data_IF_703356572235
#
_entry.id   IF_703356572235
#
_cell.length_a   1.000
_cell.length_b   1.000
_cell.length_c   1.000
_cell.angle_alpha   90.00
_cell.angle_beta   90.00
_cell.angle_gamma   90.00
#
_symmetry.space_group_name_H-M   'P 1'
#
loop_
_entity.id
_entity.type
_entity.pdbx_description
1 polymer ?
#
# COMPACT_ATOMS: atom_id res chain seq x y z
N UNK A 1 -4.83 0.17 -29.52
CA UNK A 1 -3.15 -0.93 -29.27
C UNK A 1 -3.13 -1.74 -29.66
N UNK A 2 -2.53 -2.87 -30.81
CA UNK A 2 -2.33 -4.01 -31.60
C UNK A 2 -2.46 -5.10 -30.29
N UNK A 3 -3.37 -5.13 -29.14
CA UNK A 3 -2.73 -6.64 -28.45
C UNK A 3 -2.67 -7.46 -29.45
N UNK A 4 -1.49 -8.41 -29.50
CA UNK A 4 -1.19 -9.16 -30.38
C UNK A 4 -1.69 -10.60 -29.50
N UNK A 5 -2.43 -11.28 -30.49
CA UNK A 5 -3.54 -12.64 -29.91
C UNK A 5 -1.91 -13.78 -29.77
N UNK A 6 -2.10 -14.11 -28.69
CA UNK A 6 -1.20 -15.46 -28.33
C UNK A 6 -1.65 -16.42 -28.72
N UNK A 7 -1.08 -17.43 -29.42
CA UNK A 7 -1.63 -19.03 -29.24
C UNK A 7 -1.21 -19.99 -27.90
N UNK A 8 -1.96 -20.72 -27.27
CA UNK A 8 -1.75 -21.69 -26.56
C UNK A 8 -2.06 -22.98 -26.59
N UNK A 9 -0.45 -23.43 -26.90
CA UNK A 9 -0.62 -24.81 -27.37
C UNK A 9 -0.44 -25.52 -26.30
N UNK A 10 0.05 -27.07 -26.64
CA UNK A 10 0.73 -28.21 -25.61
C UNK A 10 1.72 -27.88 -24.96
N UNK A 11 2.68 -27.18 -25.56
CA UNK A 11 4.29 -27.00 -24.84
C UNK A 11 3.57 -26.09 -23.61
N UNK A 12 3.32 -25.06 -24.06
CA UNK A 12 2.45 -24.12 -22.86
C UNK A 12 1.86 -25.11 -21.10
N UNK A 13 1.64 -25.75 -21.66
CA UNK A 13 0.80 -26.35 -20.38
C UNK A 13 1.28 -27.38 -20.23
N UNK A 14 2.38 -28.69 -20.45
CA UNK A 14 3.47 -29.21 -20.31
C UNK A 14 4.64 -28.43 -19.18
N UNK A 15 4.78 -27.06 -19.93
CA UNK A 15 5.67 -26.28 -19.30
C UNK A 15 5.30 -26.10 -17.57
N UNK A 16 3.96 -25.92 -17.51
CA UNK A 16 3.06 -25.14 -16.33
C UNK A 16 3.25 -26.23 -15.30
N UNK A 17 2.65 -27.39 -16.23
CA UNK A 17 2.47 -28.52 -15.31
C UNK A 17 4.07 -28.91 -14.87
N UNK A 18 5.33 -29.20 -15.42
CA UNK A 18 7.03 -29.21 -14.81
C UNK A 18 7.42 -28.10 -14.11
N UNK A 19 6.40 -27.04 -13.56
CA UNK A 19 7.13 -25.70 -12.61
C UNK A 19 6.19 -26.17 -11.51
N UNK A 20 5.29 -27.34 -11.72
CA UNK A 20 4.21 -27.47 -10.30
C UNK A 20 2.75 -26.43 -10.45
N UNK A 21 2.86 -25.98 -11.82
CA UNK A 21 1.56 -25.00 -11.32
C UNK A 21 0.35 -25.74 -12.28
N UNK A 22 -0.18 -26.10 -10.98
CA UNK A 22 -1.74 -26.80 -11.25
C UNK A 22 -3.08 -25.73 -12.58
N UNK A 23 -2.75 -24.03 -12.32
CA UNK A 23 -3.24 -23.28 -13.15
C UNK A 23 -2.39 -23.02 -14.02
N UNK A 24 -3.05 -22.37 -15.44
CA UNK A 24 -2.50 -21.73 -16.42
C UNK A 24 -3.32 -20.80 -16.63
N UNK A 25 -3.14 -19.38 -16.56
CA UNK A 25 -4.13 -18.17 -17.18
C UNK A 25 -3.49 -17.42 -18.36
N UNK A 26 -4.65 -17.29 -19.29
CA UNK A 26 -4.60 -16.81 -20.10
C UNK A 26 -5.07 -15.48 -20.27
N UNK A 27 -5.11 -14.54 -21.50
CA UNK A 27 -5.65 -13.22 -21.68
C UNK A 27 -7.05 -13.75 -22.80
N UNK A 28 -7.72 -12.86 -21.88
CA UNK A 28 -9.19 -12.74 -23.21
C UNK A 28 -8.93 -12.57 -24.35
N UNK A 29 -9.11 -13.31 -25.23
CA UNK A 29 -8.64 -13.18 -27.24
C UNK A 29 -7.67 -13.99 -27.39
N UNK A 30 -6.69 -14.80 -26.10
CA UNK A 30 -5.81 -15.73 -26.86
C UNK A 30 -6.18 -16.99 -27.48
N UNK A 31 -6.07 -17.96 -28.39
CA UNK A 31 -6.45 -19.18 -29.28
C UNK A 31 -5.93 -20.00 -28.22
N UNK A 32 -6.86 -21.02 -27.29
CA UNK A 32 -6.15 -21.85 -27.09
C UNK A 32 -6.42 -22.99 -27.77
N UNK A 33 -5.53 -24.45 -28.48
CA UNK A 33 -6.10 -25.29 -29.46
C UNK A 33 -6.06 -26.63 -28.65
N UNK A 34 -6.69 -27.49 -29.95
CA UNK A 34 -7.44 -28.56 -28.93
C UNK A 34 -6.57 -29.51 -28.31
N UNK A 35 -5.08 -29.45 -28.76
CA UNK A 35 -4.50 -30.57 -28.17
C UNK A 35 -3.64 -29.61 -26.58
N UNK A 36 -4.03 -28.23 -26.43
CA UNK A 36 -3.80 -27.58 -25.23
C UNK A 36 -4.88 -28.19 -23.83
N UNK A 37 -6.29 -28.23 -24.82
CA UNK A 37 -7.51 -28.65 -23.53
C UNK A 37 -7.20 -30.27 -23.18
N UNK A 38 -6.72 -31.21 -24.25
CA UNK A 38 -6.66 -32.00 -24.15
C UNK A 38 -5.55 -32.76 -22.62
N UNK A 39 -4.33 -31.94 -23.74
CA UNK A 39 -3.16 -31.76 -22.38
C UNK A 39 -3.61 -31.90 -20.85
N UNK A 40 -4.05 -30.25 -21.11
CA UNK A 40 -4.68 -29.60 -19.66
C UNK A 40 -5.68 -31.11 -18.99
N UNK A 41 -6.68 -31.57 -19.67
CA UNK A 41 -7.56 -32.86 -19.04
C UNK A 41 -6.57 -33.74 -17.95
N UNK A 42 -5.84 -34.26 -19.04
CA UNK A 42 -5.01 -35.22 -18.62
C UNK A 42 -3.63 -35.37 -17.84
N UNK A 43 -3.50 -33.57 -18.17
CA UNK A 43 -2.59 -33.20 -16.35
C UNK A 43 -2.76 -32.72 -15.58
N UNK A 44 -4.46 -32.72 -15.39
CA UNK A 44 -5.12 -31.88 -14.04
C UNK A 44 -5.11 -30.58 -14.40
N UNK A 45 -4.28 -29.84 -15.28
CA UNK A 45 -4.10 -28.09 -14.96
C UNK A 45 -5.30 -27.59 -15.51
N UNK A 46 -6.07 -26.54 -14.89
CA UNK A 46 -6.97 -26.26 -15.23
C UNK A 46 -6.38 -24.71 -15.96
N UNK A 47 -7.07 -24.30 -16.94
CA UNK A 47 -6.84 -23.35 -18.18
C UNK A 47 -7.91 -21.95 -17.60
N UNK A 48 -7.59 -20.86 -16.93
CA UNK A 48 -8.40 -19.98 -16.43
C UNK A 48 -8.15 -18.39 -17.67
N UNK A 49 -9.06 -17.98 -18.22
CA UNK A 49 -9.74 -16.77 -19.12
C UNK A 49 -9.49 -15.34 -18.05
N UNK A 50 -7.70 -15.69 -17.44
CA UNK A 50 -7.97 -14.56 -16.20
C UNK A 50 -6.45 -14.08 -16.91
N UNK A 51 -6.21 -12.66 -17.04
CA UNK A 51 -5.35 -12.06 -17.68
C UNK A 51 -3.85 -12.46 -16.55
N UNK A 52 -2.86 -12.97 -17.22
CA UNK A 52 -1.48 -14.02 -16.11
C UNK A 52 -1.38 -12.62 -15.13
N UNK A 53 -1.21 -13.13 -14.04
CA UNK A 53 -1.03 -12.59 -12.91
C UNK A 53 0.75 -11.95 -13.04
N UNK A 54 -0.05 -10.34 -12.88
CA UNK A 54 1.54 -9.62 -13.14
C UNK A 54 2.43 -10.02 -11.94
N UNK A 55 4.01 -10.04 -12.01
CA UNK A 55 4.89 -10.14 -11.28
C UNK A 55 4.67 -8.80 -10.29
N UNK A 56 4.80 -9.19 -8.84
CA UNK A 56 4.93 -8.02 -7.63
C UNK A 56 6.04 -7.20 -8.32
N UNK A 57 5.50 -6.09 -8.04
CA UNK A 57 6.65 -4.95 -8.39
C UNK A 57 7.84 -4.85 -7.25
N UNK A 58 9.15 -4.82 -7.95
CA UNK A 58 10.00 -5.00 -6.89
C UNK A 58 10.22 -3.93 -5.64
N UNK A 59 9.36 -3.87 -5.01
CA UNK A 59 9.14 -3.46 -3.54
C UNK A 59 10.57 -2.62 -3.00
N UNK A 60 10.86 -1.64 -3.42
CA UNK A 60 12.26 -1.25 -3.21
C UNK A 60 12.07 -0.86 -1.45
N UNK A 61 12.91 -1.60 -0.51
CA UNK A 61 13.03 -1.53 0.79
C UNK A 61 12.86 0.20 1.07
N UNK A 62 12.68 1.18 1.97
CA UNK A 62 12.14 2.29 2.05
C UNK A 62 13.53 2.60 2.70
N UNK A 63 14.22 2.44 3.23
CA UNK A 63 15.70 2.36 3.70
C UNK A 63 16.32 2.38 3.09
N UNK A 64 16.72 1.35 1.80
CA UNK A 64 17.68 1.51 0.61
C UNK A 64 17.67 2.75 -0.05
N UNK A 65 15.93 2.85 -0.37
CA UNK A 65 15.48 4.35 -1.07
C UNK A 65 16.02 5.55 -0.47
N UNK A 66 15.77 6.13 1.12
CA UNK A 66 16.52 6.98 1.63
C UNK A 66 17.76 7.12 1.99
N UNK A 67 19.16 6.18 2.10
CA UNK A 67 19.87 6.26 1.92
C UNK A 67 20.29 6.21 0.63
N UNK A 68 20.12 5.93 -0.98
CA UNK A 68 20.49 7.24 -2.17
C UNK A 68 20.14 7.83 -2.48
N UNK A 69 18.96 8.40 -1.58
CA UNK A 69 18.60 10.01 -2.10
C UNK A 69 19.65 10.66 -1.08
N UNK A 70 19.87 10.34 0.14
CA UNK A 70 20.61 11.38 1.36
C UNK A 70 22.00 11.00 1.02
N UNK A 71 22.43 10.27 0.17
CA UNK A 71 24.01 9.70 0.10
C UNK A 71 24.87 10.93 -0.34
N UNK A 72 24.37 12.16 -1.16
CA UNK A 72 24.97 13.46 -1.00
C UNK A 72 25.27 14.23 0.02
N UNK A 73 24.31 14.29 0.44
CA UNK A 73 23.84 14.60 1.65
C UNK A 73 24.98 14.33 3.51
N UNK A 74 24.76 12.80 3.29
CA UNK A 74 24.93 12.15 4.45
C UNK A 74 25.23 10.48 4.13
N UNK A 75 26.89 10.42 3.57
CA UNK A 75 27.27 9.27 2.76
C UNK A 75 26.53 8.07 4.48
N UNK A 76 27.10 8.79 5.76
CA UNK A 76 26.84 8.02 6.84
C UNK A 76 25.41 7.97 7.45
N UNK A 77 24.58 8.00 6.64
CA UNK A 77 23.05 8.20 6.79
C UNK A 77 22.73 6.59 7.01
N UNK A 78 22.00 6.02 8.64
CA UNK A 78 21.73 4.84 8.89
C UNK A 78 20.44 5.45 9.34
N UNK A 79 19.46 4.46 8.90
CA UNK A 79 18.16 3.70 9.21
C UNK A 79 17.84 3.90 10.63
N UNK A 80 17.37 5.06 11.63
CA UNK A 80 17.46 4.56 12.96
C UNK A 80 16.43 3.35 12.82
N UNK A 81 17.06 2.49 13.92
CA UNK A 81 16.32 1.83 14.86
C UNK A 81 14.97 1.61 14.85
N UNK A 82 13.85 1.10 14.84
CA UNK A 82 12.93 1.05 15.54
C UNK A 82 12.48 0.60 16.83
N UNK A 83 12.20 1.93 17.18
CA UNK A 83 12.69 1.58 19.01
C UNK A 83 11.25 0.84 19.10
N UNK A 84 11.26 0.10 19.72
CA UNK A 84 10.72 -1.09 20.22
C UNK A 84 10.12 -1.20 21.78
N UNK A 85 9.38 -0.19 21.50
CA UNK A 85 8.60 0.37 23.33
C UNK A 85 7.14 -0.74 23.40
N UNK A 86 7.37 -1.59 24.52
CA UNK A 86 6.53 -2.38 24.61
C UNK A 86 5.31 -2.07 25.28
N UNK A 87 5.24 -0.49 25.06
CA UNK A 87 4.24 0.26 25.50
C UNK A 87 3.61 1.15 24.75
N UNK A 88 2.49 1.45 24.47
CA UNK A 88 1.82 2.61 23.61
C UNK A 88 2.55 4.13 24.02
N UNK A 89 3.43 4.45 23.79
CA UNK A 89 3.48 5.83 24.47
C UNK A 89 2.54 6.86 23.35
N UNK A 90 1.94 7.58 24.42
CA UNK A 90 1.41 8.75 24.06
C UNK A 90 2.13 9.81 23.25
N UNK A 91 1.96 10.06 22.37
CA UNK A 91 2.83 11.16 21.07
C UNK A 91 3.21 12.62 22.43
N UNK A 92 4.33 12.98 22.28
CA UNK A 92 4.65 14.28 23.38
C UNK A 92 4.03 15.45 22.53
N UNK A 93 4.02 15.54 20.95
CA UNK A 93 3.77 16.53 19.97
C UNK A 93 3.52 15.53 18.56
N UNK A 94 1.73 16.06 18.65
CA UNK A 94 1.79 15.35 16.76
C UNK A 94 1.60 16.76 16.18
N UNK A 95 2.16 16.89 15.06
CA UNK A 95 1.75 18.15 13.95
C UNK A 95 1.07 17.59 12.61
N UNK A 96 0.04 18.09 12.37
CA UNK A 96 -0.54 18.21 11.19
C UNK A 96 -0.73 19.10 10.41
N UNK A 97 0.12 19.30 9.43
CA UNK A 97 -0.27 19.97 8.47
C UNK A 97 -0.86 19.67 7.26
N UNK A 98 -1.97 20.77 6.81
CA UNK A 98 -3.46 21.00 6.40
C UNK A 98 -4.45 20.60 7.54
N UNK A 99 -5.41 21.70 7.45
CA UNK A 99 -6.09 21.14 8.66
C UNK A 99 -7.96 21.33 7.45
N UNK A 100 -7.64 20.98 5.99
CA UNK A 100 -8.74 20.87 5.20
C UNK A 100 -9.76 18.73 6.14
N UNK A 101 -10.46 18.51 5.37
CA UNK A 101 -11.22 17.70 5.73
C UNK A 101 -10.26 16.48 6.75
N UNK A 102 -9.55 15.45 5.92
CA UNK A 102 -8.52 14.80 6.77
C UNK A 102 -8.15 15.03 7.63
N UNK A 103 -7.38 16.27 7.48
CA UNK A 103 -6.20 16.67 8.77
C UNK A 103 -7.36 16.99 9.97
N UNK A 104 -8.37 17.72 9.46
CA UNK A 104 -9.40 18.48 10.65
C UNK A 104 -9.85 17.29 11.15
N UNK A 105 -10.52 16.19 10.85
CA UNK A 105 -10.93 14.87 11.34
C UNK A 105 -9.90 14.40 11.87
N UNK A 106 -8.36 13.92 11.66
CA UNK A 106 -7.88 13.37 11.99
C UNK A 106 -7.07 14.28 13.44
N UNK A 107 -7.36 15.25 13.86
CA UNK A 107 -7.23 16.01 14.67
C UNK A 107 -8.64 15.49 15.80
N UNK A 108 -9.73 15.63 14.92
CA UNK A 108 -10.57 15.34 16.23
C UNK A 108 -10.38 14.12 16.83
N UNK A 109 -10.06 12.89 15.92
CA UNK A 109 -9.72 11.64 16.52
C UNK A 109 -8.35 11.41 17.48
N UNK A 110 -7.56 12.37 16.76
CA UNK A 110 -6.15 12.28 17.86
C UNK A 110 -6.64 12.91 19.41
N UNK A 111 -7.49 13.69 19.19
CA UNK A 111 -7.84 15.09 20.38
C UNK A 111 -8.41 13.28 21.45
N UNK A 112 -9.83 12.79 20.60
CA UNK A 112 -10.71 12.12 21.60
C UNK A 112 -10.22 10.84 21.93
N UNK A 113 -8.99 10.34 21.23
CA UNK A 113 -8.34 9.13 21.79
C UNK A 113 -6.88 9.66 22.46
N UNK A 114 -6.76 10.75 23.14
CA UNK A 114 -5.40 11.19 23.50
C UNK A 114 -4.41 10.90 23.28
N UNK A 115 -4.23 10.55 22.02
CA UNK A 115 -2.77 9.75 21.40
C UNK A 115 -2.10 10.87 21.50
N UNK A 116 -2.00 12.34 21.50
CA UNK A 116 -0.73 13.10 21.85
C UNK A 116 -1.62 14.18 23.21
N UNK A 117 0.13 14.48 23.81
CA UNK A 117 -0.01 15.85 24.51
C UNK A 117 -0.46 16.82 24.07
N UNK A 118 0.25 17.64 23.08
CA UNK A 118 0.17 18.10 22.27
C UNK A 118 -0.46 17.86 20.77
N UNK A 119 -1.09 18.73 20.10
CA UNK A 119 -1.89 18.71 18.84
C UNK A 119 -1.61 19.86 17.82
N UNK A 120 -0.76 20.10 17.07
CA UNK A 120 -0.21 21.43 16.45
C UNK A 120 -0.98 21.10 15.07
N UNK A 121 -1.77 22.22 15.11
CA UNK A 121 -2.80 22.20 13.30
C UNK A 121 -1.63 23.37 12.42
N UNK A 122 -1.31 23.23 11.08
CA UNK A 122 -0.53 23.89 10.30
C UNK A 122 -0.99 23.69 9.12
N UNK A 123 -1.99 24.91 8.65
CA UNK A 123 -2.16 25.42 6.86
C UNK A 123 -2.13 26.35 6.55
N UNK A 124 -2.03 26.28 5.42
CA UNK A 124 -1.73 27.53 4.34
C UNK A 124 -2.61 28.76 4.68
N UNK A 125 -4.13 28.21 4.50
CA UNK A 125 -5.07 29.08 4.59
C UNK A 125 -5.18 29.76 5.94
N UNK A 126 -5.12 30.96 5.34
CA UNK A 126 -5.25 31.78 7.12
C UNK A 126 -6.71 31.44 7.99
N UNK A 127 -6.70 31.18 9.36
CA UNK A 127 -7.67 31.13 9.97
C UNK A 127 -7.93 29.72 10.13
N UNK A 128 -7.72 28.73 9.19
CA UNK A 128 -8.15 27.33 9.26
C UNK A 128 -7.44 26.59 10.12
N UNK A 129 -6.44 26.32 10.64
CA UNK A 129 -6.37 25.69 11.87
C UNK A 129 -6.47 26.32 12.91
N UNK A 130 -7.08 27.72 13.14
CA UNK A 130 -7.30 28.27 14.44
C UNK A 130 -8.48 27.83 14.79
N UNK A 131 -9.48 27.90 13.65
CA UNK A 131 -11.13 27.48 13.39
C UNK A 131 -11.00 26.53 14.25
N UNK A 132 -10.35 24.86 13.30
CA UNK A 132 -10.38 23.86 13.89
C UNK A 132 -9.99 23.62 15.51
N UNK A 133 -8.65 24.38 15.83
CA UNK A 133 -8.03 24.01 16.92
C UNK A 133 -9.25 25.25 18.28
N UNK A 134 -9.62 25.68 17.67
CA UNK A 134 -11.28 26.37 18.31
C UNK A 134 -12.11 25.34 18.37
N UNK A 135 -12.69 25.00 17.95
CA UNK A 135 -13.40 24.17 18.02
C UNK A 135 -13.47 23.10 18.33
N UNK A 136 -11.97 22.01 18.36
CA UNK A 136 -11.74 20.98 19.01
C UNK A 136 -11.36 21.57 21.12
N UNK A 137 -11.65 22.57 21.24
CA UNK A 137 -11.08 23.13 22.23
C UNK A 137 -12.41 23.46 23.31
N UNK A 138 -13.36 23.78 22.72
CA UNK A 138 -14.72 24.16 22.82
C UNK A 138 -15.45 22.41 23.06
N UNK A 139 -15.08 21.19 22.11
CA UNK A 139 -15.58 20.06 21.93
C UNK A 139 -14.92 19.41 23.30
N UNK A 140 -13.83 19.82 23.81
CA UNK A 140 -12.86 18.94 24.98
C UNK A 140 -13.75 18.88 26.34
N UNK A 141 -14.90 20.07 26.66
CA UNK A 141 -15.68 20.20 27.62
C UNK A 141 -16.84 19.53 27.38
N UNK A 142 -17.20 18.64 26.55
CA UNK A 142 -18.63 18.07 26.75
C UNK A 142 -18.22 16.62 27.47
N UNK A 143 -16.99 15.79 27.57
CA UNK A 143 -17.27 14.82 28.09
C UNK A 143 -16.49 14.27 29.89
N UNK A 144 -16.35 15.90 30.71
CA UNK A 144 -16.34 15.71 31.73
C UNK A 144 -17.64 15.32 32.75
N UNK A 145 -17.40 14.38 32.27
CA UNK A 145 -17.85 12.99 33.92
C UNK A 145 -17.45 11.49 33.61
#
# INVERSE_FOLDING_TARGET
MNSQRTVIAEEQVRDAFRRGRLILNYRPGDIVTAQALDTAERLNVSLIDQPPESPPPVETDGVTATRRALYRRNPGWAAPKPAVSPRAQTLNKLALVGAGGVGSHLAHLAANSQIAEEISLIDILPGAAESIALDLRHASGITGS
#
